data_IF_334867477896
#
_entry.id   IF_334867477896
#
_cell.length_a   1.000
_cell.length_b   1.000
_cell.length_c   1.000
_cell.angle_alpha   90.00
_cell.angle_beta   90.00
_cell.angle_gamma   90.00
#
_symmetry.space_group_name_H-M   'P 1'
#
loop_
_entity.id
_entity.type
_entity.pdbx_description
1 polymer ?
#
# COMPACT_ATOMS: atom_id res chain seq x y z
N UNK A 1 -1.67 -6.86 -13.93
CA UNK A 1 -2.70 -6.06 -13.60
C UNK A 1 -3.50 -6.24 -14.54
N UNK A 2 -4.43 -7.19 -14.54
CA UNK A 2 -5.28 -7.20 -15.99
C UNK A 2 -7.08 -6.64 -15.96
N UNK A 3 -7.60 -6.66 -14.45
CA UNK A 3 -9.15 -6.38 -14.45
C UNK A 3 -9.56 -4.96 -13.75
N UNK A 4 -7.86 -4.57 -12.74
CA UNK A 4 -8.09 -2.90 -12.02
C UNK A 4 -8.14 -2.17 -12.93
N UNK A 5 -7.14 -2.24 -14.27
CA UNK A 5 -6.88 -0.91 -15.02
C UNK A 5 -7.68 -1.03 -16.29
N UNK A 6 -8.46 -1.84 -16.58
CA UNK A 6 -9.74 -1.69 -17.52
C UNK A 6 -10.85 -0.38 -16.65
N UNK A 7 -10.65 0.43 -16.52
CA UNK A 7 -11.55 1.44 -16.14
C UNK A 7 -11.64 2.61 -17.58
N UNK A 8 -13.07 3.02 -17.62
CA UNK A 8 -13.14 4.22 -18.83
C UNK A 8 -12.27 5.63 -18.38
N UNK A 9 -11.51 5.66 -17.40
CA UNK A 9 -10.83 6.91 -16.56
C UNK A 9 -9.86 6.67 -15.21
N UNK A 10 -8.68 7.06 -15.26
CA UNK A 10 -8.02 6.93 -14.10
C UNK A 10 -8.98 7.20 -12.87
N UNK A 11 -10.27 8.26 -12.89
CA UNK A 11 -11.23 8.96 -12.12
C UNK A 11 -12.02 7.36 -11.42
N UNK A 12 -11.87 6.65 -12.64
CA UNK A 12 -12.71 5.52 -12.22
C UNK A 12 -12.34 4.43 -11.88
N UNK A 13 -10.85 4.20 -11.71
CA UNK A 13 -10.11 3.04 -11.57
C UNK A 13 -10.13 3.00 -9.84
N UNK A 14 -11.18 1.59 -9.45
CA UNK A 14 -11.18 1.49 -7.94
C UNK A 14 -9.67 1.61 -7.42
N UNK A 15 -8.87 0.96 -7.87
CA UNK A 15 -7.44 0.78 -7.11
C UNK A 15 -6.60 1.91 -6.89
N UNK A 16 -6.77 2.76 -7.76
CA UNK A 16 -6.33 4.21 -8.09
C UNK A 16 -6.56 5.11 -6.73
N UNK A 17 -8.17 5.08 -6.45
CA UNK A 17 -9.23 5.50 -5.56
C UNK A 17 -9.34 5.31 -4.33
N UNK A 18 -9.28 3.80 -3.61
CA UNK A 18 -9.16 2.88 -2.52
C UNK A 18 -7.51 3.18 -2.10
N UNK A 19 -6.79 3.39 -2.86
CA UNK A 19 -5.28 3.87 -2.43
C UNK A 19 -5.59 5.09 -0.89
N UNK A 20 -5.88 6.16 -1.24
CA UNK A 20 -6.09 7.25 -0.39
C UNK A 20 -6.37 5.97 1.13
N UNK A 21 -7.83 5.48 1.11
CA UNK A 21 -8.50 5.12 2.16
C UNK A 21 -7.51 3.96 3.01
N UNK A 22 -7.18 3.08 1.94
CA UNK A 22 -5.59 2.33 2.54
C UNK A 22 -4.67 2.87 3.15
N UNK A 23 -4.14 4.20 2.87
CA UNK A 23 -3.18 4.49 3.21
C UNK A 23 -3.38 5.66 4.64
N UNK A 24 -4.82 6.08 4.93
CA UNK A 24 -5.19 6.85 5.94
C UNK A 24 -5.49 5.22 7.12
N UNK A 25 -6.16 3.82 6.55
CA UNK A 25 -6.00 3.32 7.59
C UNK A 25 -4.46 3.12 7.97
N UNK A 26 -3.49 2.84 7.17
CA UNK A 26 -2.37 2.42 7.72
C UNK A 26 -1.72 3.12 8.30
N UNK A 27 -2.08 4.61 8.68
CA UNK A 27 -1.72 5.88 9.35
C UNK A 27 -2.14 6.02 10.76
N UNK A 28 -3.74 4.99 10.54
CA UNK A 28 -4.26 5.22 12.02
C UNK A 28 -3.86 3.82 12.65
N UNK A 29 -3.82 2.78 12.03
CA UNK A 29 -2.54 1.43 12.97
C UNK A 29 -1.24 1.80 13.17
N UNK A 30 -0.57 2.19 12.28
CA UNK A 30 0.72 3.39 13.08
C UNK A 30 0.66 3.80 13.63
N UNK A 31 -0.24 5.03 14.28
CA UNK A 31 -0.59 5.34 15.45
C UNK A 31 -1.31 4.38 16.91
N UNK A 32 -1.29 3.59 16.60
CA UNK A 32 -1.83 2.55 17.77
C UNK A 32 -3.56 1.94 17.61
N UNK A 33 -4.29 2.69 16.72
CA UNK A 33 -5.64 2.16 16.30
C UNK A 33 -5.72 0.87 15.81
N UNK A 34 -6.11 0.03 15.99
CA UNK A 34 -5.84 -1.33 15.82
C UNK A 34 -7.21 -2.25 15.64
N UNK A 35 -8.50 -1.37 16.04
CA UNK A 35 -9.72 -2.22 16.56
C UNK A 35 -10.09 -1.58 14.74
N UNK A 36 -10.93 -2.67 13.76
CA UNK A 36 -11.40 -2.59 12.60
C UNK A 36 -12.53 -0.85 12.87
N UNK A 37 -13.30 -1.26 13.60
CA UNK A 37 -14.26 -0.55 13.59
C UNK A 37 -13.70 0.76 13.91
N UNK A 38 -12.99 1.18 14.92
CA UNK A 38 -12.33 2.33 15.29
C UNK A 38 -11.74 2.98 14.28
N UNK A 39 -10.94 2.20 13.50
CA UNK A 39 -10.05 2.74 11.96
C UNK A 39 -11.68 2.93 11.05
N UNK A 40 -12.33 2.48 10.82
CA UNK A 40 -13.72 2.75 9.99
C UNK A 40 -14.04 3.97 10.46
N UNK A 41 -14.10 3.87 11.78
CA UNK A 41 -14.91 5.33 12.21
C UNK A 41 -14.11 6.48 12.22
N UNK A 42 -12.59 6.27 12.23
CA UNK A 42 -11.68 7.14 11.97
C UNK A 42 -11.33 7.73 10.80
N UNK A 43 -11.71 7.29 9.78
CA UNK A 43 -11.97 7.57 8.03
C UNK A 43 -12.36 8.86 8.04
N UNK A 44 -11.75 9.66 7.14
CA UNK A 44 -12.57 10.96 6.80
C UNK A 44 -13.49 10.72 5.88
N UNK A 45 -14.79 11.72 5.63
CA UNK A 45 -15.64 11.82 4.90
C UNK A 45 -15.14 11.34 4.00
N UNK A 46 -14.52 12.45 3.29
CA UNK A 46 -14.16 11.56 1.81
C UNK A 46 -13.52 10.11 1.35
N UNK A 47 -13.09 9.31 2.84
CA UNK A 47 -12.56 7.82 2.13
C UNK A 47 -13.71 7.50 2.46
N UNK A 48 -14.90 7.79 3.61
CA UNK A 48 -16.14 7.05 3.21
C UNK A 48 -16.78 7.16 1.99
N UNK A 49 -17.12 8.59 1.55
CA UNK A 49 -17.82 8.53 0.08
C UNK A 49 -17.19 7.68 -1.14
N UNK A 50 -15.51 7.72 -0.80
CA UNK A 50 -14.85 6.48 -1.71
C UNK A 50 -14.81 5.20 -1.68
N UNK A 51 -15.23 4.58 -0.49
CA UNK A 51 -16.05 3.07 -0.01
C UNK A 51 -17.34 3.56 -0.52
N UNK A 52 -18.06 4.21 -0.51
CA UNK A 52 -19.50 4.38 -0.79
C UNK A 52 -19.59 3.55 -2.34
N UNK A 53 -18.77 4.88 -2.85
CA UNK A 53 -18.85 4.68 -4.49
C UNK A 53 -18.59 3.84 -5.13
N UNK A 54 -17.27 2.87 -4.61
CA UNK A 54 -16.94 1.55 -5.08
C UNK A 54 -17.14 0.80 -4.72
N UNK A 55 -17.88 0.57 -3.79
CA UNK A 55 -18.77 -0.65 -2.65
C UNK A 55 -19.16 -1.62 -3.93
N UNK A 56 -19.67 -1.35 -4.91
CA UNK A 56 -19.99 -2.38 -5.82
C UNK A 56 -19.27 -3.52 -6.95
N UNK A 57 -17.82 -2.74 -6.92
CA UNK A 57 -16.82 -2.62 -7.54
C UNK A 57 -15.52 -3.66 -7.08
N UNK A 58 -15.81 -4.00 -5.58
CA UNK A 58 -14.90 -4.54 -4.87
C UNK A 58 -14.24 -5.42 -5.23
N UNK A 59 -13.60 -6.13 -5.90
CA UNK A 59 -12.72 -6.99 -7.05
C UNK A 59 -11.53 -7.32 -6.07
N UNK A 60 -11.32 -8.42 -5.56
CA UNK A 60 -9.99 -8.35 -5.04
C UNK A 60 -8.70 -7.88 -5.38
N UNK A 61 -8.56 -7.94 -6.35
CA UNK A 61 -7.39 -7.57 -7.57
C UNK A 61 -7.41 -5.73 -7.82
N UNK A 62 -8.56 -5.30 -6.99
CA UNK A 62 -8.42 -3.87 -7.28
C UNK A 62 -8.40 -3.34 -5.75
N UNK A 63 -8.36 -4.05 -4.78
CA UNK A 63 -8.07 -3.80 -3.37
C UNK A 63 -6.30 -3.91 -3.29
N UNK A 64 -6.01 -5.20 -3.74
CA UNK A 64 -4.51 -5.61 -3.86
C UNK A 64 -3.74 -4.64 -4.50
N UNK A 65 -4.31 -4.08 -5.69
CA UNK A 65 -3.88 -2.40 -6.25
C UNK A 65 -3.49 -1.21 -5.19
N UNK A 66 -4.73 -1.24 -5.02
CA UNK A 66 -4.70 0.23 -3.45
C UNK A 66 -3.95 -0.24 -2.59
N UNK A 67 -3.61 -1.57 -2.34
CA UNK A 67 -2.86 -1.57 -1.17
C UNK A 67 -1.08 -1.53 -1.50
N UNK A 68 -0.76 -2.13 -2.41
CA UNK A 68 0.63 -2.09 -3.03
C UNK A 68 0.93 -0.53 -3.49
N UNK A 69 -0.05 0.48 -3.85
CA UNK A 69 0.37 1.72 -4.22
C UNK A 69 0.07 2.68 -3.26
N UNK A 70 -0.75 2.34 -1.72
CA UNK A 70 -0.29 2.51 -0.67
C UNK A 70 0.52 2.58 -0.13
N UNK A 71 1.57 1.39 0.21
CA UNK A 71 2.85 0.58 0.49
C UNK A 71 3.43 1.72 0.05
N UNK A 72 3.46 1.77 -1.43
CA UNK A 72 4.17 2.63 -2.07
C UNK A 72 4.67 4.15 -1.02
N UNK A 73 3.73 4.75 -1.67
CA UNK A 73 3.51 5.68 -0.63
C UNK A 73 4.32 5.92 0.99
N UNK A 74 3.99 5.08 1.51
CA UNK A 74 4.36 4.83 3.29
C UNK A 74 6.13 5.16 2.72
N UNK A 75 6.58 3.91 1.68
CA UNK A 75 8.26 3.57 1.64
C UNK A 75 8.45 5.07 0.78
N UNK A 76 7.62 5.82 -0.08
CA UNK A 76 8.12 6.99 -0.51
C UNK A 76 8.80 7.78 0.57
N UNK A 77 7.32 8.02 1.69
CA UNK A 77 7.24 8.96 2.59
C UNK A 77 8.59 8.78 3.90
N UNK A 78 8.77 7.72 3.69
CA UNK A 78 10.29 6.73 4.50
C UNK A 78 11.74 7.28 3.74
N UNK A 79 11.65 7.04 2.51
CA UNK A 79 12.69 7.46 1.63
C UNK A 79 13.32 9.10 2.13
N UNK A 80 12.08 9.60 1.62
CA UNK A 80 12.28 11.33 2.00
C UNK A 80 13.03 11.78 3.50
N UNK A 81 12.49 11.39 4.43
CA UNK A 81 13.22 11.13 5.44
C UNK A 81 14.83 11.30 5.77
N UNK A 82 15.81 10.09 4.84
CA UNK A 82 17.25 10.84 4.86
C UNK A 82 17.93 9.57 6.01
N UNK A 83 16.94 8.35 5.89
CA UNK A 83 17.26 7.43 7.43
C UNK A 83 18.13 6.22 7.30
N UNK A 84 19.48 6.51 8.23
CA UNK A 84 20.46 5.10 8.11
C UNK A 84 19.66 4.19 8.17
N UNK A 85 18.36 3.44 8.75
CA UNK A 85 17.77 2.11 8.65
C UNK A 85 17.04 2.23 7.93
N UNK A 86 17.17 2.37 6.68
CA UNK A 86 15.77 2.64 5.73
C UNK A 86 15.38 1.10 5.70
N UNK A 87 15.87 0.26 5.36
CA UNK A 87 15.94 -1.07 4.99
C UNK A 87 14.76 -2.05 6.20
N UNK A 88 15.48 -1.57 7.48
CA UNK A 88 14.52 -1.81 8.84
C UNK A 88 13.34 -1.33 9.16
N UNK A 89 13.01 0.03 8.75
CA UNK A 89 12.02 0.61 8.31
C UNK A 89 10.90 0.36 7.01
N UNK A 90 11.49 0.21 6.01
CA UNK A 90 10.93 -0.40 4.94
C UNK A 90 10.13 -1.89 5.39
N UNK A 91 10.72 -2.90 5.96
CA UNK A 91 10.06 -4.03 6.60
C UNK A 91 9.35 -4.05 7.59
N UNK A 92 9.75 -2.59 8.30
CA UNK A 92 8.12 -2.62 9.34
C UNK A 92 7.15 -2.07 8.78
N UNK A 93 7.51 -1.03 7.93
CA UNK A 93 5.82 -0.69 7.43
C UNK A 93 5.32 -1.52 6.48
N UNK A 94 6.15 -2.52 5.94
CA UNK A 94 5.50 -3.69 4.95
C UNK A 94 5.23 -4.90 5.67
N UNK A 95 5.19 -5.09 6.97
CA UNK A 95 4.75 -5.51 8.08
C UNK A 95 3.72 -4.84 8.47
N UNK A 96 3.74 -3.57 9.08
CA UNK A 96 2.71 -2.92 9.73
C UNK A 96 1.25 -2.63 8.54
N UNK A 97 1.47 -2.68 6.97
CA UNK A 97 0.69 -3.06 6.05
C UNK A 97 -0.02 -4.14 5.99
N UNK A 98 1.04 -5.45 6.21
CA UNK A 98 0.46 -6.61 5.64
C UNK A 98 -0.92 -6.88 7.16
N UNK A 99 -0.65 -6.31 8.37
CA UNK A 99 -1.40 -6.22 9.30
C UNK A 99 -2.77 -5.84 9.70
N UNK A 100 -2.32 -3.97 9.52
CA UNK A 100 -3.42 -3.15 8.98
C UNK A 100 -4.55 -3.52 8.05
N UNK A 101 -4.10 -4.32 6.81
CA UNK A 101 -5.16 -4.51 5.82
C UNK A 101 -5.69 -5.95 5.89
N UNK A 102 -5.26 -6.71 6.58
CA UNK A 102 -5.59 -7.77 6.93
C UNK A 102 -7.17 -8.23 6.82
N UNK A 103 -8.04 -6.74 7.19
CA UNK A 103 -9.41 -7.45 7.08
C UNK A 103 -9.72 -6.32 5.81
N UNK A 104 -9.26 -6.02 4.73
CA UNK A 104 -9.38 -5.51 3.87
C UNK A 104 -9.36 -6.85 2.65
N UNK A 105 -10.24 -6.69 1.47
CA UNK A 105 -10.23 -7.75 0.82
C UNK A 105 -9.00 -7.75 -0.30
N UNK A 106 -7.92 -7.33 0.07
CA UNK A 106 -6.50 -7.66 -0.90
C UNK A 106 -6.27 -9.08 -0.77
N UNK A 107 -5.01 -9.47 -1.57
CA UNK A 107 -4.83 -10.53 -1.54
C UNK A 107 -2.84 -10.58 -1.28
N UNK A 108 -2.64 -11.08 0.07
CA UNK A 108 -1.12 -10.80 0.66
C UNK A 108 -0.14 -11.88 -0.47
N UNK A 109 -0.92 -12.51 -1.26
CA UNK A 109 0.11 -13.03 -2.42
C UNK A 109 0.34 -12.52 -3.59
N UNK A 110 0.10 -11.40 -3.69
CA UNK A 110 0.49 -10.03 -4.37
C UNK A 110 1.16 -9.32 -3.87
N UNK A 111 1.65 -9.01 -2.98
CA UNK A 111 2.61 -8.52 -2.20
C UNK A 111 3.71 -9.19 -2.94
N UNK A 112 4.18 -10.59 -3.14
CA UNK A 112 5.12 -11.14 -3.04
C UNK A 112 5.20 -11.31 -5.07
N UNK A 113 4.10 -11.58 -5.70
CA UNK A 113 3.96 -11.59 -6.92
C UNK A 113 3.97 -10.26 -7.54
N UNK A 114 3.60 -9.26 -7.24
CA UNK A 114 3.87 -7.33 -7.77
C UNK A 114 5.18 -6.94 -6.86
N UNK A 115 5.65 -7.29 -6.12
CA UNK A 115 7.09 -6.80 -5.38
C UNK A 115 7.97 -6.29 -6.48
N UNK A 116 8.49 -6.66 -7.25
CA UNK A 116 8.61 -6.06 -8.83
C UNK A 116 8.35 -4.53 -9.32
N UNK A 117 6.86 -4.54 -9.39
CA UNK A 117 6.66 -3.51 -9.75
C UNK A 117 6.26 -2.14 -8.63
N UNK A 118 5.76 -2.89 -7.13
CA UNK A 118 5.93 -2.36 -6.14
C UNK A 118 7.06 -1.52 -6.17
N UNK A 119 8.44 -2.49 -6.24
CA UNK A 119 9.94 -1.15 -6.58
C UNK A 119 9.62 -0.07 -7.54
N UNK A 120 9.03 -0.65 -8.75
CA UNK A 120 9.27 0.08 -9.96
C UNK A 120 8.23 1.75 -9.07
N UNK A 121 6.92 1.56 -8.56
CA UNK A 121 6.17 2.12 -8.24
C UNK A 121 6.86 3.33 -7.52
N UNK A 122 7.69 2.55 -6.05
CA UNK A 122 8.76 3.67 -5.22
C UNK A 122 9.76 4.37 -6.15
N UNK A 123 10.24 4.13 -6.79
CA UNK A 123 11.24 4.82 -7.85
C UNK A 123 10.79 5.50 -8.39
N UNK A 124 9.08 5.44 -9.09
CA UNK A 124 8.60 6.33 -9.89
C UNK A 124 8.26 7.30 -8.82
N UNK A 125 7.71 7.30 -7.57
CA UNK A 125 7.18 8.42 -6.53
C UNK A 125 8.57 8.96 -5.52
N UNK A 126 9.31 8.27 -5.64
CA UNK A 126 11.06 8.69 -5.18
C UNK A 126 11.62 9.95 -6.63
N UNK A 127 11.39 11.05 -6.26
CA UNK A 127 12.18 11.84 -7.25
C UNK A 127 13.74 11.63 -7.15
N UNK A 128 14.62 11.49 -6.16
CA UNK A 128 15.69 11.66 -6.04
C UNK A 128 16.41 9.81 -6.04
N UNK A 129 17.84 9.50 -6.31
CA UNK A 129 18.29 8.08 -6.19
C UNK A 129 18.86 7.13 -5.11
N UNK A 130 18.45 7.83 -3.88
CA UNK A 130 18.43 7.76 -2.75
C UNK A 130 18.06 6.31 -2.21
N UNK A 131 16.70 6.20 -2.82
CA UNK A 131 16.04 4.67 -2.39
C UNK A 131 16.82 3.57 -3.47
N UNK A 132 17.14 4.35 -4.16
CA UNK A 132 17.45 2.80 -5.31
C UNK A 132 19.41 2.59 -4.68
N UNK A 133 19.81 3.56 -4.16
CA UNK A 133 20.82 3.28 -3.37
C UNK A 133 21.42 2.41 -2.76
N UNK A 134 19.97 2.60 -1.64
CA UNK A 134 19.99 2.11 -0.08
C UNK A 134 19.41 0.62 -0.36
N UNK A 135 18.30 0.66 -1.02
CA UNK A 135 17.32 -0.53 -0.88
C UNK A 135 17.32 -0.73 -2.69
N UNK A 136 18.00 -2.42 -2.95
CA UNK A 136 17.76 -3.04 -4.04
C UNK A 136 16.20 -3.65 -4.62
N UNK A 137 16.03 -3.70 -5.88
CA UNK A 137 15.12 -4.14 -6.09
C UNK A 137 14.63 -5.72 -5.60
N UNK A 138 15.79 -6.53 -5.83
CA UNK A 138 16.13 -7.82 -4.97
C UNK A 138 15.86 -7.87 -3.50
N UNK A 139 16.25 -6.49 -2.85
CA UNK A 139 15.89 -6.29 -1.18
C UNK A 139 14.59 -6.01 -0.72
N UNK A 140 14.35 -5.41 -1.88
CA UNK A 140 12.45 -4.68 -1.68
C UNK A 140 11.75 -6.11 -2.00
N UNK A 141 11.75 -7.37 -2.86
CA UNK A 141 11.19 -8.42 -3.46
C UNK A 141 11.36 -9.35 -2.12
N UNK A 142 12.77 -9.22 -1.37
CA UNK A 142 12.95 -10.59 -0.28
C UNK A 142 12.31 -10.00 1.05
N UNK A 143 12.21 -8.63 1.38
CA UNK A 143 11.57 -8.42 2.47
C UNK A 143 9.88 -8.97 2.40
N UNK A 144 9.46 -8.46 0.66
CA UNK A 144 7.84 -8.60 0.58
C UNK A 144 7.64 -10.04 0.81
N UNK A 145 8.56 -10.99 0.68
CA UNK A 145 8.49 -12.42 0.94
C UNK A 145 8.68 -12.76 2.33
N UNK A 146 9.83 -12.21 3.03
CA UNK A 146 9.63 -12.53 4.31
C UNK A 146 8.34 -12.29 5.01
N UNK A 147 7.88 -11.24 4.91
CA UNK A 147 6.74 -10.58 5.55
C UNK A 147 5.84 -11.36 5.13
N UNK A 148 5.58 -11.68 4.03
CA UNK A 148 3.80 -12.59 3.62
C UNK A 148 4.26 -13.85 3.79
N UNK A 149 5.13 -14.37 4.52
CA UNK A 149 5.86 -15.47 4.73
C UNK A 149 5.85 -15.72 6.00
N UNK A 150 6.15 -14.86 7.19
CA UNK A 150 6.09 -14.44 8.43
C UNK A 150 4.78 -15.21 9.01
#
# INVERSE_FOLDING_TARGET
>A
MRSCDDCPSAQSCAGNNLHPVLKQVYDLYASGVTNKFEILDALDDNSEDLLERFNDRLVADCWSKAALLAIAEVIEGLAARGNENLDQEVRAAVGCAKDAFERFPWQLSELVEQAPDLYQAVLEACPDTDFAETISKRQLVKICKDVAYA
#
